data_IF_348683250393
#
_entry.id   IF_348683250393
#
_cell.length_a   1.000
_cell.length_b   1.000
_cell.length_c   1.000
_cell.angle_alpha   90.00
_cell.angle_beta   90.00
_cell.angle_gamma   90.00
#
_symmetry.space_group_name_H-M   'P 1'
#
loop_
_entity.id
_entity.type
_entity.pdbx_description
1 polymer ?
#
# COMPACT_ATOMS: atom_id res chain seq x y z
N UNK A 1 -19.36 4.75 -2.57
CA UNK A 1 -17.40 4.42 -2.80
C UNK A 1 -16.71 3.34 -1.91
N UNK A 2 -17.03 3.54 -0.76
CA UNK A 2 -16.12 2.88 0.44
C UNK A 2 -16.31 1.02 0.84
N UNK A 3 -17.51 0.89 0.05
CA UNK A 3 -18.10 -0.30 -0.06
C UNK A 3 -17.55 -1.23 -1.10
N UNK A 4 -17.55 -0.53 -2.54
CA UNK A 4 -17.20 -1.13 -3.25
C UNK A 4 -15.31 -1.15 -3.80
N UNK A 5 -15.05 -2.62 -3.76
CA UNK A 5 -13.38 -2.86 -3.92
C UNK A 5 -13.09 -2.68 -5.33
N UNK A 6 -13.50 -2.43 -5.89
CA UNK A 6 -13.63 -2.11 -7.13
C UNK A 6 -14.09 -0.47 -8.15
N UNK A 7 -14.12 0.75 -6.86
CA UNK A 7 -15.06 1.45 -7.20
C UNK A 7 -14.30 2.36 -8.17
N UNK A 8 -13.26 2.52 -8.69
CA UNK A 8 -12.04 2.67 -9.21
C UNK A 8 -11.64 2.49 -10.75
N UNK A 9 -12.51 1.49 -10.63
CA UNK A 9 -12.58 0.65 -12.06
C UNK A 9 -13.99 1.19 -12.93
N UNK A 10 -14.15 0.72 -14.22
CA UNK A 10 -15.53 1.12 -14.90
C UNK A 10 -15.99 0.29 -14.29
N UNK A 11 -17.41 1.19 -14.74
CA UNK A 11 -18.81 0.53 -14.43
C UNK A 11 -19.45 -0.92 -14.66
N UNK A 12 -18.48 -1.71 -15.67
CA UNK A 12 -19.08 -2.47 -16.34
C UNK A 12 -18.05 -3.84 -15.91
N UNK A 13 -17.04 -3.72 -14.87
CA UNK A 13 -16.16 -4.25 -14.55
C UNK A 13 -16.67 -4.93 -13.06
N UNK A 14 -16.90 -6.32 -13.19
CA UNK A 14 -17.33 -6.90 -11.66
C UNK A 14 -16.01 -8.00 -11.43
N UNK A 15 -15.17 -7.52 -10.62
CA UNK A 15 -13.93 -8.50 -10.85
C UNK A 15 -14.82 -9.45 -9.26
N UNK A 16 -13.72 -10.52 -9.18
CA UNK A 16 -13.98 -11.53 -8.08
C UNK A 16 -14.20 -10.50 -6.48
N UNK A 17 -15.15 -11.35 -6.25
CA UNK A 17 -15.54 -10.62 -4.19
C UNK A 17 -14.10 -11.31 -3.72
N UNK A 18 -13.80 -9.67 -3.00
CA UNK A 18 -12.78 -9.48 -2.83
C UNK A 18 -12.98 -9.34 -0.58
N UNK A 19 -12.91 -10.14 0.06
CA UNK A 19 -12.90 -9.76 1.80
C UNK A 19 -11.34 -9.08 2.09
N UNK A 20 -11.49 -8.09 2.39
CA UNK A 20 -10.10 -7.70 3.01
C UNK A 20 -10.19 -8.63 4.94
N UNK A 21 -8.88 -8.34 5.05
CA UNK A 21 -9.14 -9.06 6.39
C UNK A 21 -9.49 -8.13 7.34
N UNK A 22 -10.41 -9.01 8.49
CA UNK A 22 -10.62 -8.06 9.31
C UNK A 22 -9.95 -8.54 10.55
N UNK A 23 -9.21 -9.85 10.87
CA UNK A 23 -8.90 -10.11 11.89
C UNK A 23 -7.57 -10.41 12.72
N UNK A 24 -6.54 -10.97 13.01
CA UNK A 24 -5.86 -11.15 13.43
C UNK A 24 -5.47 -12.49 12.86
N UNK A 25 -4.60 -13.18 12.04
CA UNK A 25 -4.86 -14.51 11.05
C UNK A 25 -3.37 -14.76 11.01
N UNK A 26 -2.89 -15.97 11.40
CA UNK A 26 -1.65 -16.75 10.76
C UNK A 26 -1.34 -16.90 9.39
N UNK A 27 -0.37 -16.50 8.64
CA UNK A 27 -0.12 -16.86 7.53
C UNK A 27 0.79 -18.19 7.20
N UNK A 28 0.38 -18.97 6.67
CA UNK A 28 0.92 -20.17 6.76
C UNK A 28 2.29 -20.10 5.27
N UNK A 29 1.72 -19.25 4.27
CA UNK A 29 2.46 -19.54 3.16
C UNK A 29 3.69 -18.85 3.53
N UNK A 30 3.94 -17.16 4.44
CA UNK A 30 4.85 -16.49 5.17
C UNK A 30 5.35 -16.77 6.37
N UNK A 31 4.61 -18.01 7.25
CA UNK A 31 4.63 -18.12 8.06
C UNK A 31 4.83 -17.05 9.06
N UNK A 32 3.73 -15.69 9.45
CA UNK A 32 4.03 -14.89 10.02
C UNK A 32 2.71 -14.58 10.59
N UNK A 33 2.48 -13.89 11.62
CA UNK A 33 1.44 -13.40 12.54
C UNK A 33 0.90 -12.06 11.14
N UNK A 34 -0.20 -12.24 10.90
CA UNK A 34 -0.80 -10.94 9.66
C UNK A 34 -2.14 -10.16 10.28
N UNK A 35 -2.26 -8.92 10.26
CA UNK A 35 -3.50 -8.48 10.65
C UNK A 35 -3.64 -7.26 9.86
N UNK A 36 -5.09 -6.39 9.73
CA UNK A 36 -5.29 -5.44 8.79
C UNK A 36 -4.74 -4.39 8.87
N UNK A 37 -4.41 -4.22 7.55
CA UNK A 37 -3.55 -2.81 7.16
C UNK A 37 -4.55 -1.96 6.82
N UNK A 38 -4.11 -0.53 7.72
CA UNK A 38 -5.20 0.65 7.53
C UNK A 38 -5.54 1.11 6.46
N UNK A 39 -4.06 1.75 5.26
CA UNK A 39 -4.44 1.99 3.76
C UNK A 39 -5.10 0.55 2.82
N UNK A 40 -5.28 -0.25 3.52
CA UNK A 40 -5.67 -1.66 2.07
C UNK A 40 -7.03 -0.85 1.69
N UNK A 41 -7.48 -0.71 2.03
CA UNK A 41 -8.54 -0.07 1.51
C UNK A 41 -8.90 0.53 0.16
N UNK A 42 -7.29 1.77 0.49
CA UNK A 42 -7.31 2.40 -0.36
C UNK A 42 -6.37 1.75 -1.57
N UNK A 43 -5.04 1.41 -1.61
CA UNK A 43 -4.24 1.12 -2.16
C UNK A 43 -4.48 -0.11 -2.84
N UNK A 44 -5.49 -1.22 -2.38
CA UNK A 44 -5.94 -2.08 -3.23
C UNK A 44 -6.84 -2.01 -4.33
N UNK A 45 -7.32 -0.64 -4.23
CA UNK A 45 -8.61 -0.23 -5.11
C UNK A 45 -7.90 0.50 -6.56
N UNK A 46 -6.60 1.01 -6.37
CA UNK A 46 -5.56 1.46 -7.20
C UNK A 46 -4.83 0.59 -7.81
N UNK A 47 -4.12 -0.94 -7.00
CA UNK A 47 -3.89 -1.82 -7.71
C UNK A 47 -4.57 -2.75 -8.82
N UNK A 48 -6.10 -2.79 -8.52
CA UNK A 48 -7.12 -3.03 -9.30
C UNK A 48 -7.17 -2.41 -10.50
N UNK A 49 -7.75 -1.15 -10.42
CA UNK A 49 -7.62 0.08 -11.43
C UNK A 49 -5.99 -0.08 -12.23
N UNK A 50 -5.12 -0.01 -11.50
CA UNK A 50 -3.82 -0.77 -12.04
C UNK A 50 -4.11 -1.66 -13.40
N UNK A 51 -4.80 -3.22 -12.97
CA UNK A 51 -4.52 -4.24 -13.78
C UNK A 51 -5.67 -3.88 -14.95
N UNK A 52 -6.91 -2.93 -14.28
CA UNK A 52 -7.76 -2.35 -15.89
C UNK A 52 -7.01 -1.79 -17.01
N UNK A 53 -6.51 -1.00 -16.61
CA UNK A 53 -5.52 0.61 -17.34
C UNK A 53 -4.35 -0.47 -17.90
N UNK A 54 -3.76 -1.85 -17.65
CA UNK A 54 -2.85 -2.79 -17.79
C UNK A 54 -3.79 -4.11 -18.76
N UNK A 55 -5.26 -3.44 -19.39
CA UNK A 55 -5.69 -4.32 -19.68
C UNK A 55 -5.61 -5.97 -19.52
N UNK A 56 -6.04 -5.98 -18.19
CA UNK A 56 -6.32 -7.30 -17.31
C UNK A 56 -4.56 -7.92 -17.33
N UNK A 57 -3.73 -7.12 -17.21
CA UNK A 57 -2.65 -7.90 -17.64
C UNK A 57 -2.05 -9.33 -16.25
N UNK A 58 -2.45 -9.03 -15.60
CA UNK A 58 -2.54 -9.75 -14.17
C UNK A 58 -3.39 -10.95 -13.84
N UNK A 59 -4.64 -10.55 -15.42
CA UNK A 59 -5.94 -11.50 -15.45
C UNK A 59 -7.29 -11.24 -14.59
N UNK A 60 -7.92 -11.15 -15.38
CA UNK A 60 -9.53 -10.83 -14.96
C UNK A 60 -9.94 -11.17 -13.25
N UNK A 61 -9.73 -12.35 -13.24
CA UNK A 61 -9.84 -13.30 -11.82
C UNK A 61 -8.42 -12.65 -10.63
N UNK A 62 -7.91 -11.14 -10.80
CA UNK A 62 -6.54 -11.28 -10.19
C UNK A 62 -7.31 -10.43 -8.71
N UNK A 63 -6.77 -11.29 -7.56
CA UNK A 63 -7.21 -11.27 -6.58
C UNK A 63 -6.02 -10.34 -5.73
N UNK A 64 -6.08 -9.58 -5.14
CA UNK A 64 -4.76 -8.50 -4.22
C UNK A 64 -5.88 -7.85 -3.23
N UNK A 65 -4.61 -8.23 -1.90
CA UNK A 65 -4.93 -7.53 -0.63
C UNK A 65 -3.33 -7.65 0.09
N UNK A 66 -4.11 -6.60 0.81
CA UNK A 66 -3.00 -6.44 1.81
C UNK A 66 -2.65 -6.15 3.52
N UNK A 67 -2.08 -6.70 4.12
CA UNK A 67 -2.40 -6.89 5.45
C UNK A 67 -0.72 -6.12 6.12
N UNK A 68 -0.90 -6.36 7.47
CA UNK A 68 0.66 -5.78 8.05
C UNK A 68 1.00 -6.93 9.10
N UNK A 69 2.49 -7.56 8.80
CA UNK A 69 3.19 -8.43 9.13
C UNK A 69 4.09 -8.66 10.12
N UNK A 70 4.00 -9.25 11.65
CA UNK A 70 4.43 -9.23 12.46
C UNK A 70 5.37 -11.01 12.39
N UNK A 71 6.24 -10.81 13.48
CA UNK A 71 7.01 -11.97 13.78
C UNK A 71 6.25 -13.13 14.02
N UNK A 72 7.27 -14.30 13.77
CA UNK A 72 6.81 -15.71 14.13
C UNK A 72 6.52 -15.86 16.19
N UNK A 73 5.84 -16.56 16.61
CA UNK A 73 5.64 -16.91 17.84
C UNK A 73 4.68 -16.05 18.55
N UNK A 74 4.89 -16.44 19.99
CA UNK A 74 3.81 -15.47 20.83
C UNK A 74 4.08 -14.04 21.08
N UNK A 75 5.35 -13.07 20.58
CA UNK A 75 5.50 -11.81 21.32
C UNK A 75 4.57 -11.35 19.65
N UNK A 76 4.60 -12.03 18.30
CA UNK A 76 3.93 -11.66 17.26
C UNK A 76 2.47 -11.46 17.22
N UNK A 77 1.95 -13.14 17.80
CA UNK A 77 0.46 -12.91 18.14
C UNK A 77 0.13 -11.72 18.85
N UNK A 78 0.92 -11.07 19.72
CA UNK A 78 0.12 -10.28 20.68
C UNK A 78 0.71 -9.24 20.24
N UNK A 79 1.81 -8.90 19.13
CA UNK A 79 2.02 -7.23 18.31
C UNK A 79 0.59 -7.00 17.46
N UNK A 80 0.43 -8.12 16.84
CA UNK A 80 -0.95 -8.28 15.62
C UNK A 80 -2.12 -8.12 16.74
N UNK A 81 -2.45 -8.56 17.69
CA UNK A 81 -3.68 -8.50 18.51
C UNK A 81 -4.07 -7.00 19.31
N UNK A 82 -2.87 -6.54 19.48
CA UNK A 82 -2.58 -4.85 20.01
C UNK A 82 -2.61 -4.14 18.91
N UNK A 83 -2.29 -4.69 17.26
CA UNK A 83 -2.87 -3.54 16.78
C UNK A 83 -4.11 -3.39 16.27
N UNK A 84 -4.77 -4.47 16.30
CA UNK A 84 -6.16 -4.69 15.81
C UNK A 84 -6.87 -3.93 16.70
N UNK A 85 -6.88 -4.21 18.40
CA UNK A 85 -7.19 -3.49 19.31
C UNK A 85 -6.59 -2.26 19.18
N UNK A 86 -5.60 -1.09 19.01
CA UNK A 86 -5.73 0.00 18.76
C UNK A 86 -6.40 0.34 17.65
N UNK A 87 -6.33 0.02 16.36
CA UNK A 87 -7.47 0.11 15.10
C UNK A 87 -8.90 0.24 15.41
N UNK A 88 -9.11 -0.30 15.81
CA UNK A 88 -10.71 -0.85 16.83
C UNK A 88 -11.20 0.38 17.76
N UNK A 89 -9.93 0.64 18.79
CA UNK A 89 -10.51 2.02 19.81
C UNK A 89 -9.96 3.33 19.26
N UNK A 90 -9.22 3.15 18.15
CA UNK A 90 -8.78 4.96 17.42
C UNK A 90 -10.49 4.85 16.40
N UNK A 91 -10.84 3.97 16.16
CA UNK A 91 -11.89 4.23 14.86
C UNK A 91 -12.82 4.01 16.00
N UNK A 92 -13.29 3.85 16.92
CA UNK A 92 -14.69 3.99 17.84
C UNK A 92 -13.98 5.28 18.09
N UNK A 93 -13.19 5.82 19.22
CA UNK A 93 -12.86 7.07 19.88
C UNK A 93 -13.51 8.47 18.48
N UNK A 94 -12.54 7.86 17.23
CA UNK A 94 -13.33 8.85 16.55
C UNK A 94 -14.40 8.84 15.82
N UNK A 95 -15.28 8.08 16.25
CA UNK A 95 -16.33 7.87 15.95
C UNK A 95 -17.99 9.17 16.57
N UNK A 96 -17.31 9.42 17.98
CA UNK A 96 -18.25 10.04 19.06
C UNK A 96 -17.21 11.73 18.51
N UNK A 97 -18.34 12.75 18.44
CA UNK A 97 -17.52 14.03 18.43
C UNK A 97 -16.89 14.38 19.83
N UNK A 98 -17.39 14.23 20.85
CA UNK A 98 -16.79 14.84 21.98
C UNK A 98 -14.87 13.96 21.90
N UNK A 99 -15.00 13.14 21.97
CA UNK A 99 -13.98 12.55 21.81
C UNK A 99 -13.08 12.61 20.83
N UNK A 100 -13.34 12.67 19.09
CA UNK A 100 -12.73 13.24 18.51
C UNK A 100 -12.08 14.51 18.23
N UNK A 101 -13.20 15.57 19.10
CA UNK A 101 -12.81 17.03 19.33
C UNK A 101 -11.98 16.68 19.95
N UNK A 102 -11.27 16.19 21.43
CA UNK A 102 -10.47 16.09 22.75
C UNK A 102 -8.90 15.46 21.33
N UNK A 103 -8.69 14.38 20.51
CA UNK A 103 -7.94 14.01 20.06
C UNK A 103 -6.92 14.94 18.77
N UNK A 104 -8.20 15.53 18.03
CA UNK A 104 -8.14 16.17 17.38
C UNK A 104 -6.98 17.58 17.87
N UNK A 105 -7.64 18.19 19.15
CA UNK A 105 -6.88 19.08 20.00
C UNK A 105 -5.84 18.85 20.19
N UNK A 106 -5.60 18.02 20.94
CA UNK A 106 -4.43 17.35 22.15
C UNK A 106 -3.53 16.52 21.50
N UNK A 107 -3.99 15.05 20.68
CA UNK A 107 -3.14 14.39 20.23
C UNK A 107 -2.69 14.35 18.60
N UNK A 108 -3.51 14.73 17.78
CA UNK A 108 -3.37 15.07 16.71
C UNK A 108 -2.42 15.62 16.27
N UNK A 109 -1.50 15.69 15.28
CA UNK A 109 -0.55 16.72 14.31
C UNK A 109 -1.95 17.82 14.00
N UNK A 110 -1.45 19.15 13.49
CA UNK A 110 -1.92 19.89 13.15
C UNK A 110 -1.89 19.99 11.50
N UNK A 111 -3.00 20.11 10.42
CA UNK A 111 -2.09 20.22 9.08
C UNK A 111 -1.59 21.03 8.67
N UNK A 112 -0.48 20.65 7.90
CA UNK A 112 0.77 20.79 7.52
C UNK A 112 2.10 20.24 8.44
N UNK A 113 1.49 19.25 10.33
CA UNK A 113 2.37 19.17 10.64
C UNK A 113 3.26 17.37 10.47
N UNK A 114 4.25 17.54 10.27
CA UNK A 114 4.68 16.10 10.09
C UNK A 114 5.56 15.68 11.20
N UNK A 115 6.04 14.14 11.16
CA UNK A 115 7.87 14.31 12.19
C UNK A 115 8.45 14.47 11.47
N UNK A 116 9.91 15.12 12.76
CA UNK A 116 10.47 15.91 12.26
C UNK A 116 11.96 15.39 12.04
N UNK A 117 12.54 16.19 11.19
CA UNK A 117 13.52 15.61 10.28
C UNK A 117 14.29 14.03 10.42
N UNK A 118 14.76 13.97 11.89
CA UNK A 118 15.16 12.64 12.69
C UNK A 118 14.54 11.48 12.26
N UNK A 119 13.00 11.86 12.90
CA UNK A 119 12.48 10.47 12.37
C UNK A 119 11.82 10.25 10.74
N UNK A 120 11.98 11.34 10.04
CA UNK A 120 12.27 11.44 8.22
C UNK A 120 13.19 10.42 7.77
N UNK A 121 14.30 10.99 8.12
CA UNK A 121 15.71 10.42 7.59
C UNK A 121 15.88 8.71 8.12
N UNK A 122 15.49 8.67 9.73
CA UNK A 122 15.80 7.14 10.18
C UNK A 122 14.72 6.38 9.94
N UNK A 123 13.52 6.86 9.10
CA UNK A 123 12.53 6.22 8.39
C UNK A 123 13.06 4.97 7.74
N UNK A 124 11.72 3.89 7.59
CA UNK A 124 12.36 2.77 6.10
C UNK A 124 11.06 1.73 6.57
N UNK A 125 10.80 1.46 5.05
CA UNK A 125 9.46 0.61 4.82
C UNK A 125 10.49 -0.89 4.22
N UNK A 126 9.50 -2.30 4.61
CA UNK A 126 9.81 -3.49 3.87
C UNK A 126 8.39 -3.50 3.41
N UNK A 127 7.93 -4.15 2.23
CA UNK A 127 6.93 -4.63 1.89
C UNK A 127 7.25 -5.84 1.38
N UNK A 128 6.79 -7.24 1.98
CA UNK A 128 6.98 -8.21 0.68
C UNK A 128 5.77 -8.93 0.01
N UNK A 129 6.04 -8.97 -1.01
CA UNK A 129 4.69 -9.46 -1.83
C UNK A 129 4.92 -11.05 -2.23
N UNK A 130 3.93 -11.45 -2.29
CA UNK A 130 3.41 -12.91 -2.76
C UNK A 130 2.44 -13.51 -3.87
N UNK A 131 3.18 -13.43 -4.72
CA UNK A 131 2.26 -13.91 -5.68
C UNK A 131 2.22 -15.19 -6.42
N UNK A 132 0.31 -16.03 -6.72
CA UNK A 132 0.79 -17.46 -6.51
C UNK A 132 -0.16 -17.46 -8.00
N UNK A 133 0.08 -18.14 -8.92
CA UNK A 133 -0.53 -18.39 -10.31
C UNK A 133 -0.51 -20.13 -10.65
N UNK A 134 -1.30 -20.25 -11.07
CA UNK A 134 -1.45 -21.88 -11.72
C UNK A 134 -0.33 -23.01 -11.03
N UNK A 135 -0.45 -22.51 -9.09
CA UNK A 135 0.19 -23.55 -8.20
C UNK A 135 1.68 -22.92 -8.11
N UNK A 136 2.27 -22.11 -9.21
CA UNK A 136 3.78 -21.43 -8.69
C UNK A 136 3.86 -20.28 -7.84
N UNK A 137 4.50 -20.45 -7.22
CA UNK A 137 4.83 -18.85 -5.90
C UNK A 137 5.93 -18.14 -6.66
N UNK A 138 5.97 -16.71 -6.65
CA UNK A 138 7.04 -16.03 -6.76
C UNK A 138 6.96 -14.78 -5.72
N UNK A 139 7.97 -14.86 -4.89
CA UNK A 139 7.94 -13.70 -4.22
C UNK A 139 8.82 -12.62 -4.39
N UNK A 140 8.37 -11.50 -3.48
CA UNK A 140 9.61 -9.82 -4.43
C UNK A 140 9.32 -8.99 -2.74
N UNK A 141 10.39 -8.67 -2.49
CA UNK A 141 11.04 -7.40 -1.29
C UNK A 141 11.14 -6.13 -1.85
N UNK A 142 10.14 -5.28 -1.60
CA UNK A 142 10.47 -3.49 -1.63
C UNK A 142 11.16 -3.04 -0.27
N UNK A 143 11.99 -2.57 -0.57
CA UNK A 143 12.41 -1.50 0.60
C UNK A 143 12.38 -0.38 0.03
N UNK A 144 12.11 0.46 0.96
CA UNK A 144 13.10 2.37 0.75
C UNK A 144 13.77 2.76 2.44
N UNK A 145 15.06 3.25 2.40
CA UNK A 145 15.84 3.65 3.68
C UNK A 145 15.05 4.87 4.19
N UNK A 146 13.90 5.37 3.79
CA UNK A 146 13.35 6.46 3.95
C UNK A 146 11.84 6.63 4.78
N UNK A 147 11.53 7.25 5.45
CA UNK A 147 10.28 7.13 5.94
C UNK A 147 9.01 6.92 4.90
N UNK A 148 8.15 6.39 4.64
CA UNK A 148 7.09 5.95 3.62
C UNK A 148 5.76 7.11 3.43
N UNK A 149 5.86 7.69 4.30
CA UNK A 149 4.71 8.89 4.82
C UNK A 149 5.13 10.21 4.23
N UNK A 150 6.51 10.51 4.15
CA UNK A 150 7.17 11.53 3.96
C UNK A 150 7.93 11.94 2.99
N UNK A 151 9.44 11.39 3.16
CA UNK A 151 10.45 11.37 2.47
C UNK A 151 10.39 10.42 1.09
N UNK A 152 9.96 9.21 1.47
CA UNK A 152 9.68 8.46 0.30
C UNK A 152 8.87 8.66 -0.30
N UNK A 153 7.76 8.98 0.48
CA UNK A 153 6.72 9.56 -0.89
C UNK A 153 7.12 10.48 -1.80
N UNK A 154 7.68 11.48 -0.70
CA UNK A 154 8.48 12.77 -1.96
C UNK A 154 8.92 12.47 -2.98
N UNK A 155 10.33 11.40 -2.54
CA UNK A 155 11.09 11.00 -3.73
C UNK A 155 9.85 10.15 -4.82
N UNK A 156 9.14 9.24 -4.32
CA UNK A 156 8.32 8.66 -5.34
C UNK A 156 7.73 9.54 -6.43
N UNK A 157 6.92 10.63 -5.58
CA UNK A 157 6.11 11.48 -6.22
C UNK A 157 7.40 12.53 -7.26
N UNK A 158 8.40 12.57 -6.79
CA UNK A 158 9.25 13.64 -7.77
C UNK A 158 9.46 12.67 -8.47
N UNK A 159 10.39 11.72 -8.73
CA UNK A 159 10.78 10.69 -9.85
C UNK A 159 9.66 10.17 -10.94
N UNK A 160 8.25 9.96 -10.35
CA UNK A 160 7.23 10.20 -11.19
C UNK A 160 7.03 10.83 -11.94
N UNK A 161 6.77 12.24 -11.64
CA UNK A 161 7.23 13.84 -12.43
C UNK A 161 8.28 13.43 -13.38
N UNK A 162 9.54 13.31 -12.84
CA UNK A 162 10.66 13.25 -13.90
C UNK A 162 10.71 12.37 -15.10
N UNK A 163 10.02 11.36 -14.57
CA UNK A 163 9.72 10.04 -15.42
C UNK A 163 9.08 10.97 -16.97
N UNK A 164 7.90 11.40 -16.73
CA UNK A 164 7.02 11.96 -17.10
C UNK A 164 7.64 12.69 -18.33
N UNK A 165 8.74 13.77 -17.71
CA UNK A 165 9.71 15.10 -18.48
C UNK A 165 10.37 14.59 -19.13
N UNK A 166 11.07 13.51 -18.59
CA UNK A 166 12.59 13.34 -19.01
C UNK A 166 12.73 11.99 -19.82
N UNK A 167 11.75 11.02 -19.64
CA UNK A 167 11.37 9.67 -20.02
C UNK A 167 10.17 9.91 -21.32
N UNK A 168 9.85 10.70 -21.66
CA UNK A 168 8.45 10.76 -22.05
C UNK A 168 8.72 9.87 -23.88
N UNK A 169 9.48 9.65 -24.13
CA UNK A 169 9.20 8.77 -25.50
C UNK A 169 9.58 7.10 -25.50
N UNK A 170 9.99 7.07 -23.83
CA UNK A 170 10.06 5.80 -23.56
C UNK A 170 8.78 4.86 -22.63
N UNK A 171 7.89 5.92 -22.10
CA UNK A 171 6.33 5.40 -21.24
C UNK A 171 5.25 5.16 -22.23
N UNK A 172 4.44 4.87 -21.67
CA UNK A 172 2.77 4.55 -22.37
C UNK A 172 2.29 5.96 -22.98
N UNK A 173 1.81 6.14 -24.70
CA UNK A 173 1.19 7.21 -24.48
C UNK A 173 -0.43 7.35 -24.44
N UNK A 174 -0.49 7.12 -22.95
CA UNK A 174 -1.46 7.24 -22.41
C UNK A 174 -1.98 8.34 -21.94
N UNK A 175 -3.48 8.90 -21.94
CA UNK A 175 -3.71 10.15 -21.54
C UNK A 175 -5.18 10.03 -20.17
N UNK A 176 -5.65 10.93 -19.42
CA UNK A 176 -6.56 10.91 -18.45
C UNK A 176 -5.90 10.49 -17.05
N UNK A 177 -6.90 10.20 -16.43
CA UNK A 177 -6.95 9.64 -14.92
C UNK A 177 -6.00 8.62 -14.95
N UNK A 178 -4.81 7.98 -14.36
CA UNK A 178 -3.72 7.06 -14.61
C UNK A 178 -3.22 6.78 -13.39
N UNK A 179 -2.84 5.57 -13.38
CA UNK A 179 -2.14 5.30 -11.99
C UNK A 179 -0.82 5.05 -12.31
N UNK A 180 0.53 5.31 -11.63
CA UNK A 180 1.70 5.25 -11.68
C UNK A 180 1.86 3.80 -12.56
N UNK A 181 1.66 3.24 -12.10
CA UNK A 181 1.93 1.87 -13.19
C UNK A 181 1.78 1.68 -14.54
N UNK A 182 0.56 2.09 -14.83
CA UNK A 182 0.18 1.88 -16.08
C UNK A 182 0.14 3.79 -17.13
N UNK A 183 0.89 4.22 -16.16
CA UNK A 183 1.39 5.90 -17.10
C UNK A 183 3.03 5.45 -17.44
N UNK A 184 3.54 4.92 -16.32
CA UNK A 184 5.46 5.07 -16.20
C UNK A 184 5.64 3.51 -16.11
N UNK A 185 4.73 2.70 -15.51
CA UNK A 185 5.31 1.25 -15.40
C UNK A 185 6.98 0.91 -14.94
N UNK A 186 7.94 0.10 -16.02
CA UNK A 186 9.09 -0.09 -15.67
C UNK A 186 10.18 1.16 -15.43
N UNK A 187 10.15 2.34 -15.94
CA UNK A 187 10.41 3.45 -16.25
C UNK A 187 10.48 4.07 -14.79
N UNK A 188 9.53 3.96 -14.24
CA UNK A 188 9.69 4.54 -12.65
C UNK A 188 10.40 3.05 -11.82
N UNK A 189 10.05 2.07 -11.94
CA UNK A 189 11.07 0.80 -10.87
C UNK A 189 12.58 1.22 -11.58
N UNK A 190 13.05 1.34 -12.42
CA UNK A 190 14.66 2.27 -12.76
C UNK A 190 14.86 3.11 -11.92
N UNK A 191 14.18 4.33 -12.29
CA UNK A 191 14.50 5.28 -11.19
C UNK A 191 14.69 5.27 -10.00
N UNK A 192 13.39 5.11 -8.89
CA UNK A 192 13.57 4.69 -7.90
C UNK A 192 14.41 3.73 -7.46
N UNK A 193 15.18 2.64 -8.11
CA UNK A 193 16.07 2.18 -7.59
C UNK A 193 17.33 2.86 -7.53
N UNK A 194 17.57 3.86 -8.39
CA UNK A 194 18.91 4.86 -8.02
C UNK A 194 18.47 5.88 -7.15
N UNK A 195 17.32 5.82 -6.27
CA UNK A 195 17.09 6.95 -5.39
C UNK A 195 16.49 6.04 -3.76
N UNK A 196 16.92 4.87 -4.03
CA UNK A 196 17.25 3.80 -2.33
C UNK A 196 15.97 3.40 -2.05
N UNK A 197 15.29 3.08 -3.57
CA UNK A 197 14.12 1.85 -3.04
C UNK A 197 14.18 0.95 -4.04
N UNK A 198 14.30 -0.27 -3.74
CA UNK A 198 15.48 -1.58 -3.82
C UNK A 198 13.85 -2.35 -4.17
N UNK A 199 14.33 -2.97 -5.29
CA UNK A 199 13.13 -4.10 -5.63
C UNK A 199 13.52 -5.34 -5.93
N UNK A 200 13.98 -7.06 -5.10
CA UNK A 200 14.60 -7.71 -4.44
C UNK A 200 13.50 -8.74 -5.30
N UNK A 201 13.14 -9.70 -6.59
CA UNK A 201 12.69 -11.01 -6.85
C UNK A 201 13.25 -12.02 -6.14
N UNK A 202 12.68 -12.96 -5.16
CA UNK A 202 13.13 -13.96 -4.24
C UNK A 202 13.21 -15.09 -5.08
#
# INVERSE_FOLDING_TARGET
LLGNPYALNSDKYEGPSVSSLRSVVWDQDVGLWTAPFIMSGINTRVVRRSNELLGFKYGKEFIYTEVTSFQKGIMGYLKSYSMLIFLGLTKFLMSFKPTFWLLKNFYLPSPGEGPNKEKRDNGFFKILLNGYVDGNHISCTVTGDKDPGYSGTAIMLTESALSIILNNEEIPKKFGVLTPASAIGKILIKRLKTKGIIFKVN
#
